data_IF_116338204663
#
_entry.id   IF_116338204663
#
_cell.length_a   1.000
_cell.length_b   1.000
_cell.length_c   1.000
_cell.angle_alpha   90.00
_cell.angle_beta   90.00
_cell.angle_gamma   90.00
#
_symmetry.space_group_name_H-M   'P 1'
#
loop_
_entity.id
_entity.type
_entity.pdbx_description
1 polymer ?
#
# COMPACT_ATOMS: atom_id res chain seq x y z
N UNK A 1 -15.69 0.45 -12.17
CA UNK A 1 -15.50 1.18 -10.69
C UNK A 1 -15.26 2.40 -10.73
N UNK A 2 -15.44 3.41 -10.33
CA UNK A 2 -14.85 5.09 -10.54
C UNK A 2 -13.60 4.83 -9.78
N UNK A 3 -12.67 4.43 -11.01
CA UNK A 3 -11.14 4.01 -9.91
C UNK A 3 -10.07 5.25 -10.62
N UNK A 4 -10.32 5.51 -11.95
CA UNK A 4 -9.41 6.36 -12.27
C UNK A 4 -8.93 7.48 -11.82
N UNK A 5 -7.99 8.17 -12.14
CA UNK A 5 -7.57 9.18 -11.41
C UNK A 5 -7.53 9.93 -9.87
N UNK A 6 -8.38 8.53 -9.44
CA UNK A 6 -8.65 8.60 -7.60
C UNK A 6 -6.92 8.17 -6.94
N UNK A 7 -7.30 8.85 -5.70
CA UNK A 7 -6.12 8.29 -5.42
C UNK A 7 -6.73 7.43 -4.24
N UNK A 8 -6.23 5.95 -3.66
CA UNK A 8 -6.39 4.61 -2.66
C UNK A 8 -5.61 4.32 -2.15
N UNK A 9 -5.92 4.33 -1.39
CA UNK A 9 -5.31 3.24 0.35
C UNK A 9 -5.88 2.19 0.46
N UNK A 10 -5.08 1.29 0.46
CA UNK A 10 -5.06 -0.36 0.54
C UNK A 10 -4.46 -1.32 1.84
N UNK A 11 -5.22 -1.19 2.55
CA UNK A 11 -5.18 -1.97 4.29
C UNK A 11 -4.85 -3.19 3.56
N UNK A 12 -3.39 -3.78 4.30
CA UNK A 12 -3.32 -5.22 4.29
C UNK A 12 -2.78 -5.32 2.56
N UNK A 13 -2.28 -4.16 1.98
CA UNK A 13 -2.02 -4.14 0.46
C UNK A 13 -0.88 -5.24 0.23
N UNK A 14 -0.05 -5.35 1.38
CA UNK A 14 1.01 -5.97 0.61
C UNK A 14 0.63 -8.08 0.94
N UNK A 15 -0.54 -8.42 1.77
CA UNK A 15 -0.97 -9.58 1.65
C UNK A 15 -1.90 -10.01 0.67
N UNK A 16 -1.80 -11.12 0.16
CA UNK A 16 -2.18 -12.17 -0.62
C UNK A 16 -3.19 -11.35 -1.65
N UNK A 17 -4.47 -11.24 -0.80
CA UNK A 17 -5.80 -10.82 -1.89
C UNK A 17 -5.38 -8.96 -1.87
N UNK A 18 -4.80 -8.65 -1.12
CA UNK A 18 -4.35 -6.92 -1.36
C UNK A 18 -3.39 -6.75 -2.45
N UNK A 19 -2.71 -7.67 -3.04
CA UNK A 19 -1.91 -7.43 -3.98
C UNK A 19 -2.47 -7.40 -5.24
N UNK A 20 -3.07 -8.53 -5.21
CA UNK A 20 -4.15 -8.96 -6.51
C UNK A 20 -5.02 -7.40 -6.55
N UNK A 21 -5.46 -6.95 -5.84
CA UNK A 21 -6.43 -5.93 -5.48
C UNK A 21 -5.32 -4.59 -6.20
N UNK A 22 -4.25 -4.44 -5.79
CA UNK A 22 -3.11 -3.46 -6.13
C UNK A 22 -3.50 -3.59 -7.69
N UNK A 23 -2.65 -4.77 -7.90
CA UNK A 23 -2.50 -4.81 -9.57
C UNK A 23 -3.78 -4.26 -10.12
N UNK A 24 -5.08 -4.98 -10.16
CA UNK A 24 -6.14 -4.19 -10.82
C UNK A 24 -6.37 -2.58 -10.70
N UNK A 25 -6.09 -2.64 -9.69
CA UNK A 25 -6.04 -0.29 -9.35
C UNK A 25 -5.17 -0.06 -10.01
N UNK A 26 -3.63 -0.52 -10.32
CA UNK A 26 -2.62 -0.21 -11.46
C UNK A 26 -3.66 -0.25 -12.61
N UNK A 27 -4.05 -0.87 -12.78
CA UNK A 27 -4.89 -1.36 -14.78
C UNK A 27 -6.03 -0.58 -14.94
N UNK A 28 -6.70 -0.59 -14.15
CA UNK A 28 -8.03 0.82 -13.82
C UNK A 28 -7.58 2.37 -13.15
N UNK A 29 -6.19 2.58 -13.75
CA UNK A 29 -5.30 3.67 -13.84
C UNK A 29 -5.90 4.64 -12.56
N UNK A 30 -5.70 4.27 -11.27
CA UNK A 30 -5.72 5.05 -10.34
C UNK A 30 -4.45 6.18 -10.27
N UNK A 31 -4.68 7.29 -10.12
CA UNK A 31 -3.32 8.22 -10.17
C UNK A 31 -2.28 8.32 -8.82
N UNK A 32 -3.05 7.82 -7.28
CA UNK A 32 -1.67 7.26 -6.22
C UNK A 32 -2.60 6.14 -5.66
N UNK A 33 -1.98 5.15 -5.92
CA UNK A 33 -1.61 3.89 -4.49
C UNK A 33 -0.99 4.20 -3.07
N UNK A 34 -1.50 3.54 -2.44
CA UNK A 34 -0.81 3.58 -1.20
C UNK A 34 -1.45 2.67 -0.38
N UNK A 35 -0.08 1.67 -0.34
CA UNK A 35 0.21 0.11 0.13
C UNK A 35 0.72 0.43 1.47
N UNK A 36 -0.72 -0.04 2.27
CA UNK A 36 -0.37 -0.34 3.93
C UNK A 36 -0.30 -1.38 4.22
N UNK A 37 -0.03 -1.87 5.28
CA UNK A 37 0.71 -3.26 6.04
C UNK A 37 1.17 -2.95 7.17
N UNK A 38 0.70 -3.87 8.58
CA UNK A 38 1.62 -3.86 9.49
C UNK A 38 3.04 -3.30 9.93
N UNK A 39 3.70 -4.46 8.89
CA UNK A 39 5.86 -4.19 8.23
C UNK A 39 5.36 -3.04 7.65
N UNK A 40 6.20 -1.82 7.78
CA UNK A 40 6.23 -1.62 6.79
C UNK A 40 7.38 -2.11 5.73
N UNK A 41 8.12 -2.81 6.20
CA UNK A 41 9.23 -3.70 5.35
C UNK A 41 8.68 -4.37 4.10
N UNK A 42 7.42 -5.09 4.32
CA UNK A 42 6.40 -5.70 3.27
C UNK A 42 6.10 -4.70 2.30
N UNK A 43 5.67 -3.76 3.16
CA UNK A 43 5.09 -2.64 1.64
C UNK A 43 6.19 -2.13 1.01
N UNK A 44 7.00 -1.98 1.97
CA UNK A 44 8.26 -1.27 0.68
C UNK A 44 8.78 -1.89 -0.44
N UNK A 45 9.11 -3.87 0.36
CA UNK A 45 9.30 -4.91 -0.96
C UNK A 45 8.07 -4.44 -1.75
N UNK A 46 7.18 -4.66 -1.21
CA UNK A 46 6.11 -5.10 -2.68
C UNK A 46 5.48 -3.48 -3.60
N UNK A 47 5.54 -2.27 -2.73
CA UNK A 47 5.64 -1.69 -3.88
C UNK A 47 7.40 -1.55 -4.87
N UNK A 48 8.10 -2.20 -4.65
CA UNK A 48 9.40 -2.21 -5.32
C UNK A 48 9.30 -3.40 -6.31
N UNK A 49 8.24 -3.98 -5.87
CA UNK A 49 7.88 -5.62 -6.80
C UNK A 49 7.32 -5.02 -8.29
N UNK A 50 6.13 -4.09 -7.49
CA UNK A 50 4.80 -3.29 -8.67
C UNK A 50 6.05 -2.53 -9.38
N UNK A 51 6.98 -1.70 -8.91
CA UNK A 51 7.33 -0.66 -10.14
C UNK A 51 7.96 -1.51 -11.11
N UNK A 52 8.74 -2.63 -10.77
CA UNK A 52 9.40 -3.62 -11.72
C UNK A 52 8.26 -4.19 -12.65
N UNK A 53 7.18 -4.58 -12.10
CA UNK A 53 6.30 -5.26 -12.89
C UNK A 53 5.22 -4.01 -14.12
N UNK A 54 5.33 -2.86 -13.19
CA UNK A 54 4.73 -2.10 -13.94
C UNK A 54 5.63 -0.85 -14.24
N UNK A 55 7.10 -0.81 -15.05
CA UNK A 55 7.68 0.36 -15.12
C UNK A 55 7.32 1.45 -15.69
N UNK A 56 6.08 1.42 -16.45
CA UNK A 56 5.75 2.43 -17.17
C UNK A 56 4.45 3.29 -16.74
N UNK A 57 3.89 2.64 -15.20
CA UNK A 57 2.51 2.71 -14.91
C UNK A 57 2.41 4.36 -14.21
N UNK A 58 1.28 5.02 -14.26
CA UNK A 58 1.54 7.00 -14.18
C UNK A 58 0.98 6.43 -12.53
N UNK A 59 0.19 5.40 -12.12
CA UNK A 59 -0.06 5.28 -11.04
C UNK A 59 1.45 5.46 -9.97
N UNK A 60 1.07 7.02 -9.05
CA UNK A 60 2.09 6.89 -8.14
C UNK A 60 1.96 5.99 -7.05
N UNK A 61 3.50 4.84 -6.58
CA UNK A 61 3.11 4.05 -5.85
C UNK A 61 4.09 4.84 -4.18
N UNK A 62 3.44 4.78 -3.49
CA UNK A 62 3.53 4.64 -1.88
C UNK A 62 3.20 3.44 -0.96
N UNK A 63 4.29 3.39 -0.13
CA UNK A 63 4.25 2.62 0.64
C UNK A 63 3.77 3.03 2.23
N UNK A 64 3.18 2.67 2.86
CA UNK A 64 3.10 2.89 4.50
C UNK A 64 3.01 1.58 5.27
N UNK A 65 3.08 1.97 6.70
CA UNK A 65 2.90 0.71 7.47
C UNK A 65 3.14 1.05 9.17
N UNK A 66 2.58 0.18 9.97
CA UNK A 66 2.76 0.20 11.08
C UNK A 66 0.95 -0.25 11.71
N UNK A 67 0.65 0.05 13.08
CA UNK A 67 -0.31 -0.20 13.56
C UNK A 67 -1.16 1.10 13.58
N UNK A 68 -2.53 1.16 12.88
CA UNK A 68 -3.48 2.07 12.12
C UNK A 68 -4.19 2.68 13.30
N UNK A 69 -4.53 1.67 14.76
CA UNK A 69 -4.99 2.04 15.79
C UNK A 69 -4.98 2.44 16.92
N UNK A 70 -3.59 3.03 16.11
CA UNK A 70 -2.76 4.26 17.66
C UNK A 70 -2.30 5.25 17.02
N UNK A 71 -1.81 6.26 17.83
CA UNK A 71 -1.56 7.37 17.20
C UNK A 71 -0.38 6.86 16.46
N UNK A 72 0.23 8.11 15.50
CA UNK A 72 1.28 7.60 14.26
C UNK A 72 2.76 7.42 15.21
N UNK A 73 3.02 8.21 16.66
CA UNK A 73 4.40 8.05 17.24
C UNK A 73 4.75 6.52 17.86
N UNK A 74 2.98 5.95 17.88
CA UNK A 74 3.43 4.41 18.71
C UNK A 74 3.08 3.71 17.31
N UNK A 75 2.97 3.88 16.55
CA UNK A 75 2.46 2.77 15.44
C UNK A 75 3.44 1.53 14.97
N UNK A 76 4.53 2.16 15.01
CA UNK A 76 5.72 0.59 15.34
C UNK A 76 5.82 0.26 16.51
N UNK A 77 5.52 0.77 17.45
CA UNK A 77 5.34 0.02 18.84
C UNK A 77 4.96 -1.32 19.16
N UNK A 78 5.40 -2.00 19.83
CA UNK A 78 4.43 -3.60 20.21
C UNK A 78 3.27 -3.33 21.18
N UNK A 79 2.86 -4.35 21.44
CA UNK A 79 1.48 -3.73 22.20
C UNK A 79 1.62 -3.16 23.64
N UNK A 80 3.10 -3.96 24.19
CA UNK A 80 3.41 -3.65 25.62
C UNK A 80 4.27 -2.33 25.93
N UNK A 81 4.22 -1.66 24.78
CA UNK A 81 5.11 -0.33 24.58
C UNK A 81 3.89 0.71 24.30
N UNK A 82 2.35 0.13 23.82
CA UNK A 82 1.59 1.20 24.17
C UNK A 82 0.81 1.46 25.24
#
# INVERSE_FOLDING_TARGET
MEIENRRILVLGGAGLVGQAVCRELIEEKASELIIASLFKAEADEFVGALRREYPNARTKLTSEGGNIFVREDFKFLSREQI
#
